data_IF_366522184786
#
_entry.id   IF_366522184786
#
_cell.length_a   1.000
_cell.length_b   1.000
_cell.length_c   1.000
_cell.angle_alpha   90.00
_cell.angle_beta   90.00
_cell.angle_gamma   90.00
#
_symmetry.space_group_name_H-M   'P 1'
#
loop_
_entity.id
_entity.type
_entity.pdbx_description
1 polymer ?
#
# COMPACT_ATOMS: atom_id res chain seq x y z
N UNK A 1 9.94 6.91 -24.45
CA UNK A 1 10.70 8.69 -24.90
C UNK A 1 9.64 9.19 -26.05
N UNK A 2 9.24 10.31 -25.60
CA UNK A 2 8.55 10.97 -26.26
C UNK A 2 9.14 12.09 -26.92
N UNK A 3 9.43 11.83 -27.84
CA UNK A 3 10.04 12.51 -29.18
C UNK A 3 9.44 13.89 -29.44
N UNK A 4 8.29 13.97 -29.39
CA UNK A 4 7.30 15.05 -29.71
C UNK A 4 7.53 16.11 -28.64
N UNK A 5 7.51 15.97 -27.57
CA UNK A 5 7.56 16.67 -26.41
C UNK A 5 8.70 17.44 -26.10
N UNK A 6 10.14 16.45 -26.98
CA UNK A 6 11.41 16.95 -27.59
C UNK A 6 11.75 18.16 -27.85
N UNK A 7 10.85 17.82 -29.47
CA UNK A 7 10.84 18.74 -30.95
C UNK A 7 9.75 20.22 -30.47
N UNK A 8 8.82 19.67 -29.85
CA UNK A 8 7.83 20.86 -29.60
C UNK A 8 8.23 21.71 -28.27
N UNK A 9 9.01 21.82 -27.74
CA UNK A 9 9.74 22.24 -26.50
C UNK A 9 10.86 23.02 -27.14
N UNK A 10 11.64 22.20 -28.05
CA UNK A 10 12.92 23.15 -29.41
C UNK A 10 12.41 24.07 -29.84
N UNK A 11 11.39 23.86 -30.22
CA UNK A 11 10.01 24.70 -31.38
C UNK A 11 10.05 26.07 -30.11
N UNK A 12 9.35 25.84 -29.50
CA UNK A 12 8.93 26.81 -28.49
C UNK A 12 9.83 27.79 -27.97
N UNK A 13 11.33 27.32 -27.90
CA UNK A 13 12.13 28.04 -27.38
C UNK A 13 12.98 28.76 -28.44
N UNK A 14 12.96 28.56 -30.10
CA UNK A 14 13.13 28.76 -31.29
C UNK A 14 14.25 28.48 -31.37
N UNK A 15 15.21 27.38 -31.11
CA UNK A 15 15.88 26.96 -31.62
C UNK A 15 16.20 26.00 -32.46
N UNK A 16 17.12 26.57 -33.87
CA UNK A 16 16.92 25.50 -34.54
C UNK A 16 18.08 24.23 -34.51
N UNK A 17 17.74 22.64 -35.19
CA UNK A 17 18.53 21.83 -34.53
C UNK A 17 20.33 21.93 -34.67
N UNK A 18 21.05 22.61 -35.06
CA UNK A 18 22.37 23.25 -35.54
C UNK A 18 22.58 23.73 -34.42
N UNK A 19 21.76 24.57 -33.79
CA UNK A 19 21.65 25.50 -32.69
C UNK A 19 21.78 25.17 -31.20
N UNK A 20 20.71 24.16 -31.29
CA UNK A 20 20.60 23.04 -30.03
C UNK A 20 21.75 22.38 -29.99
N UNK A 21 22.26 21.30 -31.14
CA UNK A 21 23.14 20.62 -30.92
C UNK A 21 24.66 21.56 -30.45
N UNK A 22 24.88 22.75 -30.86
CA UNK A 22 26.14 23.33 -30.72
C UNK A 22 27.07 23.17 -29.38
N UNK A 23 27.97 22.76 -29.53
CA UNK A 23 29.03 22.48 -27.78
C UNK A 23 28.69 21.11 -27.26
N UNK A 24 27.49 19.85 -27.60
CA UNK A 24 26.88 19.25 -27.40
C UNK A 24 26.44 18.24 -28.23
N UNK A 25 26.18 17.81 -29.45
CA UNK A 25 26.44 16.86 -30.25
C UNK A 25 26.48 17.47 -31.91
N UNK A 26 26.34 16.26 -32.45
CA UNK A 26 26.61 17.27 -33.84
C UNK A 26 25.03 17.14 -34.42
N UNK A 27 24.41 17.85 -35.74
CA UNK A 27 23.32 18.12 -36.17
C UNK A 27 22.88 16.57 -36.65
N UNK A 28 23.82 16.07 -37.27
CA UNK A 28 22.89 14.60 -37.74
C UNK A 28 22.44 14.13 -36.43
N UNK A 29 23.38 13.69 -35.04
CA UNK A 29 23.03 13.25 -33.94
C UNK A 29 21.48 13.90 -33.50
N UNK A 30 21.30 14.81 -33.87
CA UNK A 30 20.09 15.97 -33.29
C UNK A 30 18.76 14.98 -34.28
N UNK A 31 18.85 15.31 -35.43
CA UNK A 31 18.32 15.15 -36.38
C UNK A 31 17.67 13.48 -36.77
N UNK A 32 18.68 12.79 -36.49
CA UNK A 32 18.20 11.06 -35.58
C UNK A 32 17.32 10.93 -34.79
N UNK A 33 17.97 11.77 -34.16
CA UNK A 33 16.76 11.67 -32.23
C UNK A 33 15.50 12.08 -32.64
N UNK A 34 15.70 13.19 -33.32
CA UNK A 34 14.26 14.41 -33.70
C UNK A 34 13.36 13.61 -34.82
N UNK A 35 14.14 13.08 -35.72
CA UNK A 35 13.20 11.89 -37.19
C UNK A 35 13.18 10.70 -36.99
N UNK A 36 13.81 10.04 -36.14
CA UNK A 36 13.80 8.72 -36.17
C UNK A 36 13.72 7.54 -34.86
N UNK A 37 13.74 8.86 -33.99
CA UNK A 37 13.75 8.46 -32.18
C UNK A 37 14.72 8.03 -31.91
N UNK A 38 16.26 7.49 -32.66
CA UNK A 38 17.55 6.68 -32.61
C UNK A 38 18.39 8.13 -31.16
N UNK A 39 18.19 7.81 -29.65
CA UNK A 39 18.40 8.02 -28.89
C UNK A 39 19.88 8.16 -28.91
N UNK A 40 20.66 9.47 -28.40
CA UNK A 40 22.01 9.85 -28.02
C UNK A 40 22.25 9.28 -26.99
N UNK A 41 23.42 9.08 -26.60
CA UNK A 41 23.91 8.86 -25.09
C UNK A 41 23.20 9.67 -23.91
N UNK A 42 22.96 9.18 -23.30
CA UNK A 42 22.49 9.96 -21.72
C UNK A 42 23.40 11.22 -21.17
N UNK A 43 24.09 11.44 -21.73
CA UNK A 43 24.83 12.45 -21.16
C UNK A 43 24.92 13.72 -22.07
N UNK A 44 24.31 13.47 -23.45
CA UNK A 44 24.37 14.27 -24.53
C UNK A 44 22.39 14.57 -24.65
N UNK A 45 21.63 13.30 -24.04
CA UNK A 45 20.43 13.83 -23.97
C UNK A 45 20.06 14.56 -22.52
N UNK A 46 20.62 14.52 -21.46
CA UNK A 46 20.37 15.20 -20.30
C UNK A 46 21.20 16.81 -20.59
N UNK A 47 22.30 17.35 -21.61
CA UNK A 47 22.82 18.25 -21.36
C UNK A 47 21.73 19.36 -22.39
N UNK A 48 21.50 18.72 -23.62
CA UNK A 48 19.86 19.05 -24.75
C UNK A 48 18.62 19.42 -23.82
N UNK A 49 18.37 18.87 -22.86
CA UNK A 49 16.91 18.99 -21.81
C UNK A 49 17.21 20.02 -21.19
N UNK A 50 18.73 20.29 -20.40
CA UNK A 50 18.99 21.72 -19.62
C UNK A 50 19.00 22.70 -20.70
N UNK A 51 19.57 22.51 -21.71
CA UNK A 51 19.39 23.81 -22.73
C UNK A 51 18.30 23.77 -22.82
N UNK A 52 17.18 23.27 -22.93
CA UNK A 52 15.63 23.46 -23.23
C UNK A 52 15.07 23.90 -21.69
N UNK A 53 15.76 23.87 -20.90
CA UNK A 53 14.92 23.57 -19.33
C UNK A 53 14.08 22.82 -19.44
N UNK A 54 13.68 22.02 -19.99
CA UNK A 54 13.10 20.70 -19.98
C UNK A 54 13.65 19.57 -19.07
N UNK A 55 12.38 19.46 -18.01
CA UNK A 55 12.98 18.32 -17.01
C UNK A 55 13.07 16.77 -18.15
N UNK A 56 13.89 16.66 -17.39
CA UNK A 56 14.65 15.08 -18.19
C UNK A 56 13.38 14.13 -18.42
N UNK A 57 12.79 14.27 -16.80
CA UNK A 57 11.29 13.53 -16.60
C UNK A 57 10.44 13.90 -17.84
N UNK A 58 10.19 14.54 -18.52
CA UNK A 58 8.92 14.57 -19.60
C UNK A 58 9.63 14.22 -21.14
N UNK A 59 10.80 14.17 -21.48
CA UNK A 59 10.83 13.54 -22.31
C UNK A 59 11.29 11.83 -22.15
N UNK A 60 11.46 11.44 -21.14
CA UNK A 60 10.65 10.09 -20.58
C UNK A 60 9.62 9.71 -20.28
N UNK A 61 8.58 10.64 -21.35
CA UNK A 61 7.28 10.38 -20.12
C UNK A 61 6.97 9.03 -18.89
N UNK A 62 6.17 9.34 -17.94
CA UNK A 62 6.00 8.08 -17.49
C UNK A 62 4.98 7.22 -18.54
N UNK A 63 5.77 6.89 -19.37
CA UNK A 63 5.35 6.11 -20.72
C UNK A 63 5.20 4.76 -20.49
N UNK A 64 4.01 4.42 -19.21
CA UNK A 64 2.77 3.50 -20.53
C UNK A 64 3.09 2.04 -20.36
N UNK A 65 3.40 1.09 -19.35
CA UNK A 65 2.40 0.13 -19.03
C UNK A 65 1.74 0.32 -18.69
N UNK A 66 0.21 -0.27 -19.62
CA UNK A 66 -0.74 -0.29 -18.63
C UNK A 66 -1.10 -0.34 -17.21
N UNK A 67 0.15 -1.12 -16.95
CA UNK A 67 0.67 -1.64 -15.53
C UNK A 67 0.63 -0.47 -14.51
N UNK A 68 0.76 0.59 -14.72
CA UNK A 68 1.61 2.01 -14.24
C UNK A 68 0.03 2.87 -13.58
N UNK A 69 -0.87 2.39 -14.37
CA UNK A 69 -2.00 3.39 -14.08
C UNK A 69 -2.94 2.17 -13.11
N UNK A 70 -3.18 1.11 -13.21
CA UNK A 70 -3.40 -0.04 -12.34
C UNK A 70 -2.59 -0.19 -11.00
N UNK A 71 -1.11 -0.06 -11.37
CA UNK A 71 -0.32 0.10 -10.40
C UNK A 71 -0.84 1.14 -9.05
N UNK A 72 -1.01 2.42 -9.77
CA UNK A 72 -1.50 3.48 -9.26
C UNK A 72 -3.03 3.67 -8.39
N UNK A 73 -3.98 2.85 -9.09
CA UNK A 73 -4.99 2.35 -8.78
C UNK A 73 -5.29 1.40 -7.82
N UNK A 74 -4.57 0.92 -7.98
CA UNK A 74 -3.70 -0.07 -6.55
C UNK A 74 -3.49 -0.02 -5.29
N UNK A 75 -2.38 1.09 -5.63
CA UNK A 75 -1.78 1.86 -4.31
C UNK A 75 -3.10 3.07 -3.48
N UNK A 76 -4.12 3.66 -4.59
CA UNK A 76 -4.68 4.10 -3.96
C UNK A 76 -6.31 3.38 -3.21
N UNK A 77 -6.31 1.92 -3.76
CA UNK A 77 -6.70 0.70 -2.72
C UNK A 77 -6.71 0.34 -2.07
N UNK A 78 -5.53 0.20 -1.72
CA UNK A 78 -4.52 -0.08 -0.11
C UNK A 78 -4.20 0.94 0.55
N UNK A 79 -4.24 2.25 0.18
CA UNK A 79 -4.65 3.41 0.85
C UNK A 79 -6.15 3.48 1.65
N UNK A 80 -6.71 3.45 1.37
CA UNK A 80 -8.54 3.35 1.51
C UNK A 80 -8.51 2.24 2.40
N UNK A 81 -8.29 1.10 2.43
CA UNK A 81 -7.91 -0.15 3.34
C UNK A 81 -7.64 0.85 4.81
N UNK A 82 -6.34 1.17 4.70
CA UNK A 82 -6.23 2.21 6.14
C UNK A 82 -6.71 2.98 6.48
N UNK A 83 -7.46 4.09 5.60
CA UNK A 83 -8.29 4.81 5.67
C UNK A 83 -9.71 4.41 6.29
N UNK A 84 -10.00 2.92 6.26
CA UNK A 84 -11.46 2.12 6.48
C UNK A 84 -12.40 3.08 5.13
N UNK A 85 -12.00 3.61 4.05
CA UNK A 85 -12.89 3.97 3.15
C UNK A 85 -13.30 3.18 2.64
N UNK A 86 -14.00 1.73 2.13
CA UNK A 86 -14.37 0.89 1.39
C UNK A 86 -15.05 0.84 0.54
N UNK A 87 -15.79 2.13 0.85
CA UNK A 87 -16.71 2.36 -0.87
C UNK A 87 -15.81 2.56 -1.63
N UNK A 88 -15.05 3.56 -1.36
CA UNK A 88 -14.21 4.19 -2.54
C UNK A 88 -13.41 3.12 -3.12
N UNK A 89 -12.38 2.13 -2.06
CA UNK A 89 -11.95 1.20 -2.85
C UNK A 89 -12.46 0.22 -3.68
N UNK A 90 -14.05 -0.16 -3.34
CA UNK A 90 -14.74 -0.59 -3.96
C UNK A 90 -14.77 -0.12 -5.44
N UNK A 91 -15.34 0.81 -5.35
CA UNK A 91 -15.30 1.76 -6.47
C UNK A 91 -13.92 1.90 -7.59
N UNK A 92 -12.74 2.29 -7.15
CA UNK A 92 -11.88 2.20 -7.51
C UNK A 92 -10.98 0.74 -8.07
N UNK A 93 -11.28 -0.05 -7.35
CA UNK A 93 -11.59 -1.17 -7.54
C UNK A 93 -11.91 -1.94 -9.22
N UNK A 94 -13.35 -1.56 -8.98
CA UNK A 94 -14.27 -1.76 -10.23
C UNK A 94 -13.67 -1.36 -11.37
N UNK A 95 -13.01 0.02 -11.71
CA UNK A 95 -12.35 0.41 -12.48
C UNK A 95 -11.15 -0.13 -12.97
N UNK A 96 -10.37 -0.94 -12.47
CA UNK A 96 -9.22 -2.05 -12.87
C UNK A 96 -10.03 -3.43 -13.77
N UNK A 97 -9.00 -3.08 -14.84
CA UNK A 97 -9.58 -4.13 -15.72
C UNK A 97 -8.05 -4.98 -16.24
N UNK A 98 -8.28 -5.71 -15.61
CA UNK A 98 -7.09 -7.28 -15.46
C UNK A 98 -7.74 -8.66 -16.73
N UNK A 99 -6.46 -9.20 -16.41
CA UNK A 99 -6.95 -10.64 -17.58
C UNK A 99 -7.17 -11.66 -16.31
N UNK A 100 -7.94 -11.56 -15.51
CA UNK A 100 -7.57 -12.65 -14.63
C UNK A 100 -7.04 -14.06 -14.40
N UNK A 101 -7.01 -14.25 -15.71
CA UNK A 101 -5.88 -16.02 -16.54
C UNK A 101 -4.95 -16.10 -16.31
N UNK A 102 -3.96 -13.96 -16.42
CA UNK A 102 -2.98 -14.19 -16.41
C UNK A 102 -2.10 -14.13 -14.90
N UNK A 103 -1.54 -15.35 -15.04
CA UNK A 103 -0.53 -15.33 -13.84
C UNK A 103 0.88 -14.73 -13.68
N UNK A 104 0.36 -13.23 -13.05
CA UNK A 104 1.60 -12.45 -13.35
C UNK A 104 1.25 -11.46 -11.73
N UNK A 105 2.08 -10.78 -10.99
CA UNK A 105 2.26 -10.06 -10.26
C UNK A 105 1.08 -9.08 -9.62
N UNK A 106 0.68 -9.03 -10.82
CA UNK A 106 -0.64 -7.36 -11.03
C UNK A 106 -1.52 -8.11 -10.50
N UNK A 107 -2.17 -9.39 -11.11
CA UNK A 107 -2.94 -10.50 -10.78
C UNK A 107 -3.33 -10.52 -9.51
N UNK A 108 -2.54 -11.33 -8.59
CA UNK A 108 -1.96 -11.63 -7.54
C UNK A 108 -2.59 -10.53 -6.41
N UNK A 109 -1.84 -9.34 -7.12
CA UNK A 109 -2.28 -7.99 -5.95
C UNK A 109 -3.69 -7.60 -5.99
N UNK A 110 -4.85 -8.05 -7.58
CA UNK A 110 -6.07 -7.90 -7.86
C UNK A 110 -6.47 -8.54 -6.62
N UNK A 111 -6.59 -9.93 -6.99
CA UNK A 111 -6.93 -10.98 -6.34
C UNK A 111 -7.13 -10.60 -4.19
N UNK A 112 -5.63 -10.05 -4.09
CA UNK A 112 -5.79 -9.97 -2.47
C UNK A 112 -6.88 -8.90 -2.48
N UNK A 113 -6.12 -7.58 -3.04
CA UNK A 113 -7.46 -6.56 -2.84
C UNK A 113 -8.95 -6.46 -2.85
N UNK A 114 -8.88 -7.73 -3.98
CA UNK A 114 -10.77 -8.21 -4.44
C UNK A 114 -11.08 -8.90 -2.94
N UNK A 115 -10.16 -9.91 -2.26
CA UNK A 115 -10.23 -10.34 -1.33
C UNK A 115 -10.77 -9.78 0.04
N UNK A 116 -9.72 -8.83 0.32
CA UNK A 116 -10.03 -8.15 1.53
C UNK A 116 -11.14 -7.34 1.27
N UNK A 117 -11.73 -6.49 -0.18
CA UNK A 117 -13.34 -5.68 0.37
C UNK A 117 -13.98 -6.93 -0.03
N UNK A 118 -13.55 -8.20 -0.24
CA UNK A 118 -15.07 -9.27 0.52
C UNK A 118 -15.06 -9.29 1.58
N UNK A 119 -14.26 -9.65 2.40
CA UNK A 119 -14.09 -9.42 3.60
C UNK A 119 -14.96 -8.92 4.54
N UNK A 120 -14.53 -7.19 3.78
CA UNK A 120 -15.00 -5.94 4.57
C UNK A 120 -16.47 -5.88 4.16
N UNK A 121 -17.09 -6.62 3.37
CA UNK A 121 -18.41 -6.34 3.09
C UNK A 121 -19.38 -7.69 3.40
N UNK A 122 -18.72 -8.18 4.23
CA UNK A 122 -19.13 -9.90 4.70
C UNK A 122 -19.77 -10.67 3.81
N UNK A 123 -18.80 -10.92 2.68
CA UNK A 123 -19.47 -11.68 1.45
C UNK A 123 -19.22 -12.98 2.00
N UNK A 124 -19.76 -13.92 0.99
CA UNK A 124 -20.03 -15.53 1.97
C UNK A 124 -18.52 -15.85 1.73
N UNK A 125 -18.27 -16.65 2.50
CA UNK A 125 -17.07 -17.46 3.44
C UNK A 125 -15.93 -18.15 1.96
N UNK A 126 -17.04 -18.91 1.41
CA UNK A 126 -16.85 -20.16 0.56
C UNK A 126 -16.12 -18.93 -0.52
N UNK A 127 -16.45 -17.92 -1.15
CA UNK A 127 -16.18 -17.00 -2.18
C UNK A 127 -14.79 -16.18 -1.82
N UNK A 128 -14.42 -15.96 -0.60
CA UNK A 128 -13.80 -15.33 0.09
C UNK A 128 -12.60 -16.23 0.02
N UNK A 129 -12.77 -17.31 0.27
CA UNK A 129 -11.58 -18.88 0.56
C UNK A 129 -11.23 -19.15 -0.77
N UNK A 130 -12.13 -19.09 -1.98
CA UNK A 130 -11.95 -19.39 -3.17
C UNK A 130 -11.18 -17.94 -4.06
N UNK A 131 -11.20 -16.88 -3.66
CA UNK A 131 -10.36 -16.24 -3.90
C UNK A 131 -8.83 -15.97 -3.28
N UNK A 132 -8.66 -16.15 -2.21
CA UNK A 132 -7.11 -16.63 -2.02
C UNK A 132 -6.62 -17.60 -2.18
N UNK A 133 -7.00 -19.11 -2.09
CA UNK A 133 -6.83 -20.02 -3.09
C UNK A 133 -5.94 -20.42 -4.09
N UNK A 134 -6.95 -19.23 -5.36
CA UNK A 134 -6.23 -18.62 -6.26
C UNK A 134 -4.72 -18.07 -6.39
N UNK A 135 -4.67 -17.46 -5.16
CA UNK A 135 -3.13 -16.84 -5.00
C UNK A 135 -2.64 -18.00 -4.48
N UNK A 136 -2.77 -18.54 -3.25
CA UNK A 136 -1.69 -19.46 -2.70
C UNK A 136 -1.52 -20.82 -3.49
N UNK A 137 -2.11 -21.38 -4.48
CA UNK A 137 -2.31 -22.09 -5.35
C UNK A 137 -1.64 -21.87 -6.18
N UNK A 138 -0.91 -20.38 -6.72
CA UNK A 138 -0.15 -19.95 -7.99
C UNK A 138 1.15 -20.39 -8.16
N UNK A 139 1.20 -21.67 -9.37
CA UNK A 139 2.88 -21.97 -9.27
C UNK A 139 3.87 -20.80 -9.27
N UNK A 140 3.71 -19.62 -9.73
CA UNK A 140 4.65 -18.57 -10.14
C UNK A 140 5.58 -18.06 -8.78
N UNK A 141 4.58 -18.71 -7.47
CA UNK A 141 5.02 -18.12 -5.76
C UNK A 141 6.63 -18.36 -5.46
N UNK A 142 7.22 -17.82 -5.34
CA UNK A 142 8.36 -18.27 -4.74
C UNK A 142 8.06 -18.20 -2.70
N UNK A 143 8.75 -19.30 -2.04
CA UNK A 143 8.32 -19.94 -0.91
C UNK A 143 8.94 -18.22 -0.30
N UNK A 144 7.19 -17.80 0.54
CA UNK A 144 8.10 -16.80 0.95
C UNK A 144 7.56 -14.97 0.57
N UNK A 145 6.96 -15.30 -0.72
CA UNK A 145 6.32 -13.88 -1.62
C UNK A 145 5.14 -13.34 -0.23
N UNK A 146 4.80 -12.02 -0.67
CA UNK A 146 4.31 -11.07 0.40
C UNK A 146 2.39 -11.36 -0.11
N UNK A 147 1.97 -11.65 -0.93
CA UNK A 147 1.20 -11.97 -1.48
C UNK A 147 0.53 -13.38 -1.04
N UNK A 148 1.34 -14.40 -0.95
CA UNK A 148 1.02 -15.73 -0.19
C UNK A 148 0.85 -15.62 1.58
N UNK A 149 1.48 -14.21 1.94
CA UNK A 149 1.20 -14.15 3.54
C UNK A 149 -0.02 -12.96 3.58
N UNK A 150 -0.54 -12.32 2.85
CA UNK A 150 -1.34 -11.57 2.88
C UNK A 150 -2.79 -12.45 2.24
N UNK A 151 -2.61 -13.51 1.24
CA UNK A 151 -3.50 -14.30 1.20
C UNK A 151 -4.04 -15.25 2.53
N UNK A 152 -2.91 -15.59 3.22
CA UNK A 152 -3.30 -16.46 5.08
C UNK A 152 -3.82 -15.49 5.97
N UNK A 153 -3.43 -14.25 5.95
CA UNK A 153 -3.85 -13.28 6.06
C UNK A 153 -5.07 -13.45 6.05
N UNK A 154 -5.57 -12.71 4.85
CA UNK A 154 -7.01 -12.90 4.56
C UNK A 154 -7.78 -14.02 4.85
N UNK A 155 -7.28 -15.41 4.89
CA UNK A 155 -8.04 -16.54 4.69
C UNK A 155 -8.46 -16.73 6.50
N UNK A 156 -6.92 -15.96 7.23
CA UNK A 156 -7.50 -16.43 8.59
C UNK A 156 -8.46 -14.75 8.96
N UNK A 157 -8.75 -13.89 8.50
CA UNK A 157 -9.92 -13.05 8.33
C UNK A 157 -11.10 -13.86 8.15
N UNK A 158 -11.25 -14.44 7.31
CA UNK A 158 -12.45 -14.59 6.65
C UNK A 158 -13.18 -15.62 7.66
N UNK A 159 -12.15 -16.95 8.48
CA UNK A 159 -12.33 -17.69 9.68
C UNK A 159 -13.22 -17.25 10.83
N UNK A 160 -12.31 -15.79 11.29
CA UNK A 160 -12.76 -15.19 12.14
C UNK A 160 -14.32 -14.31 12.04
N UNK A 161 -14.90 -13.83 10.85
CA UNK A 161 -15.42 -13.37 10.53
C UNK A 161 -16.75 -14.32 10.98
N UNK A 162 -16.71 -15.69 10.34
CA UNK A 162 -17.30 -17.28 11.10
C UNK A 162 -17.68 -17.32 12.17
N UNK A 163 -16.40 -16.98 13.02
CA UNK A 163 -15.97 -17.23 14.03
C UNK A 163 -15.88 -19.00 14.69
N UNK A 164 -14.79 -19.62 13.34
CA UNK A 164 -13.86 -20.28 13.18
C UNK A 164 -12.72 -20.18 13.81
N UNK A 165 -12.82 -19.67 15.41
CA UNK A 165 -11.17 -18.86 15.86
C UNK A 165 -9.90 -20.21 15.51
N UNK A 166 -10.52 -21.23 15.86
CA UNK A 166 -9.34 -22.38 15.72
C UNK A 166 -8.54 -22.57 13.68
N UNK A 167 -9.26 -22.42 12.89
CA UNK A 167 -9.15 -22.08 11.64
C UNK A 167 -8.18 -20.76 11.58
N UNK A 168 -8.77 -19.65 11.94
CA UNK A 168 -8.28 -18.77 12.34
C UNK A 168 -6.73 -18.19 12.83
N UNK A 169 -6.30 -19.05 13.90
CA UNK A 169 -5.11 -18.73 14.36
C UNK A 169 -4.08 -19.89 13.34
N UNK A 170 -4.72 -20.77 13.06
CA UNK A 170 -4.06 -21.72 12.23
C UNK A 170 -3.14 -21.25 11.07
N UNK A 171 -4.03 -20.07 10.38
CA UNK A 171 -3.70 -18.94 9.49
C UNK A 171 -3.18 -17.63 9.40
N UNK A 172 -3.09 -17.14 11.12
CA UNK A 172 -2.41 -16.28 11.00
C UNK A 172 -0.45 -16.79 12.00
N UNK A 173 -1.22 -18.27 12.30
CA UNK A 173 0.60 -18.03 12.98
C UNK A 173 1.27 -18.61 11.99
N UNK A 174 0.83 -19.36 10.28
CA UNK A 174 1.52 -19.63 9.51
C UNK A 174 2.23 -18.00 8.95
N UNK A 175 1.53 -17.12 9.16
CA UNK A 175 1.87 -15.63 8.33
C UNK A 175 2.87 -15.00 9.63
N UNK A 176 3.07 -14.89 11.13
CA UNK A 176 3.56 -14.42 11.98
C UNK A 176 5.33 -15.20 12.05
N UNK A 177 5.25 -16.88 11.97
CA UNK A 177 6.51 -17.34 11.70
C UNK A 177 7.48 -16.49 10.84
N UNK A 178 6.53 -16.23 9.50
CA UNK A 178 7.24 -15.44 8.20
C UNK A 178 7.31 -14.42 8.19
N UNK A 179 6.81 -12.98 8.38
CA UNK A 179 6.98 -12.13 8.27
C UNK A 179 7.49 -11.40 9.47
N UNK A 180 8.15 -11.43 10.51
CA UNK A 180 9.36 -11.42 11.32
C UNK A 180 10.36 -11.35 10.29
N UNK A 181 10.78 -12.32 9.68
CA UNK A 181 11.74 -12.54 8.53
C UNK A 181 11.75 -12.08 7.22
N UNK A 182 10.81 -11.13 7.19
CA UNK A 182 10.57 -10.61 5.53
C UNK A 182 11.33 -9.64 5.17
N UNK A 183 12.25 -9.68 4.39
CA UNK A 183 13.03 -8.46 3.70
C UNK A 183 12.06 -7.76 3.16
N UNK A 184 11.59 -6.15 4.04
CA UNK A 184 11.30 -5.67 3.36
C UNK A 184 12.22 -4.83 2.13
N UNK A 185 11.60 -4.39 0.78
CA UNK A 185 12.51 -3.75 -0.04
C UNK A 185 12.34 -2.62 -0.52
N UNK A 186 10.80 -2.65 -0.71
CA UNK A 186 10.11 -0.85 -1.26
C UNK A 186 8.94 -0.81 -0.39
N UNK A 187 8.81 0.73 -0.54
CA UNK A 187 7.62 1.46 0.02
C UNK A 187 6.14 0.31 0.23
N UNK A 188 5.79 0.15 -1.11
CA UNK A 188 4.67 -1.15 -1.03
C UNK A 188 4.99 -2.18 -0.24
N UNK A 189 6.30 -2.71 0.04
CA UNK A 189 6.31 -4.00 0.88
C UNK A 189 5.66 -3.40 2.36
N UNK A 190 6.79 -2.29 2.87
CA UNK A 190 6.19 -1.78 4.07
C UNK A 190 4.60 -1.68 4.31
N UNK A 191 3.97 -1.36 3.44
CA UNK A 191 2.44 -1.19 3.80
C UNK A 191 1.99 -2.71 3.72
N UNK A 192 2.59 -3.72 2.88
CA UNK A 192 1.72 -4.92 3.51
C UNK A 192 1.88 -5.70 4.56
N UNK A 193 3.38 -5.27 4.92
CA UNK A 193 3.46 -6.21 5.88
C UNK A 193 2.91 -5.25 7.37
N UNK A 194 2.46 -3.90 6.93
CA UNK A 194 1.86 -3.26 8.30
C UNK A 194 0.33 -4.04 7.81
N UNK A 195 -0.02 -4.08 6.60
CA UNK A 195 -1.61 -4.61 6.96
C UNK A 195 -1.62 -5.77 7.76
N UNK A 196 -0.47 -6.98 7.35
CA UNK A 196 -0.78 -8.05 7.97
C UNK A 196 -0.67 -8.02 9.56
N UNK A 197 0.71 -7.67 9.91
CA UNK A 197 0.96 -7.10 11.49
C UNK A 197 -0.39 -6.63 11.90
N UNK A 198 -1.04 -5.69 11.64
CA UNK A 198 -2.57 -4.86 11.92
C UNK A 198 -3.18 -5.96 11.83
N UNK A 199 -3.73 -6.40 11.12
CA UNK A 199 -4.74 -7.66 10.98
C UNK A 199 -4.92 -8.95 11.69
N UNK A 200 -3.50 -9.19 11.89
CA UNK A 200 -2.51 -10.27 12.99
C UNK A 200 -3.09 -9.75 14.28
N UNK A 201 -2.72 -8.48 14.83
CA UNK A 201 -2.85 -8.09 15.81
C UNK A 201 -4.11 -8.08 16.52
N UNK A 202 -5.21 -7.69 15.93
CA UNK A 202 -6.60 -7.38 15.75
C UNK A 202 -7.24 -9.02 15.98
N UNK A 203 -6.96 -9.55 15.42
CA UNK A 203 -7.11 -10.79 15.64
C UNK A 203 -6.54 -11.65 17.11
N UNK A 204 -5.47 -11.42 17.20
CA UNK A 204 -5.54 -11.87 18.75
C UNK A 204 -5.28 -11.49 20.18
N UNK A 205 -5.97 -10.03 19.76
CA UNK A 205 -6.80 -8.94 20.41
C UNK A 205 -8.14 -9.52 20.93
N UNK A 206 -8.52 -10.26 19.88
CA UNK A 206 -10.13 -10.01 19.64
C UNK A 206 -10.04 -11.96 20.68
N UNK A 207 -9.18 -13.12 20.66
CA UNK A 207 -9.06 -14.30 21.24
C UNK A 207 -8.53 -13.94 22.84
N UNK A 208 -8.28 -12.74 22.94
CA UNK A 208 -7.29 -12.11 24.28
C UNK A 208 -6.36 -12.71 24.68
N UNK A 209 -5.46 -12.47 23.27
CA UNK A 209 -4.00 -13.08 24.06
C UNK A 209 -3.61 -11.95 23.42
N UNK A 210 -3.40 -10.62 24.22
CA UNK A 210 -3.53 -9.03 24.26
C UNK A 210 -1.83 -9.03 24.45
N UNK A 211 -1.10 -9.74 24.83
CA UNK A 211 0.29 -9.67 24.91
C UNK A 211 1.00 -9.88 23.39
N UNK A 212 0.06 -10.80 22.90
CA UNK A 212 0.88 -10.84 21.20
C UNK A 212 0.39 -10.25 20.32
N UNK A 213 -1.23 -9.55 20.65
CA UNK A 213 -1.26 -8.30 19.70
C UNK A 213 -0.44 -7.45 20.04
N UNK A 214 -0.29 -6.55 21.47
CA UNK A 214 0.70 -5.52 21.85
C UNK A 214 2.41 -6.02 21.31
N UNK A 215 3.06 -7.11 21.12
CA UNK A 215 3.82 -7.25 20.44
C UNK A 215 3.71 -7.34 19.23
N UNK A 216 3.00 -7.20 18.31
CA UNK A 216 3.09 -7.15 16.81
C UNK A 216 2.60 -5.91 16.83
N UNK A 217 1.75 -5.27 17.39
CA UNK A 217 1.56 -3.39 17.18
C UNK A 217 2.76 -2.83 17.08
N UNK A 218 3.56 -3.18 18.28
CA UNK A 218 5.04 -2.41 18.69
C UNK A 218 5.78 -2.52 17.90
N UNK A 219 5.68 -3.84 17.35
CA UNK A 219 6.82 -3.71 16.09
C UNK A 219 6.57 -3.43 14.89
N UNK A 220 4.63 -3.10 14.72
CA UNK A 220 4.06 -2.51 13.63
C UNK A 220 4.67 -1.08 13.29
N UNK A 221 4.79 -0.30 14.76
CA UNK A 221 5.27 1.35 15.28
C UNK A 221 6.72 1.20 14.75
N UNK A 222 7.27 0.22 15.44
CA UNK A 222 9.04 0.27 15.00
C UNK A 222 9.26 0.44 13.62
N UNK A 223 8.62 -0.57 12.47
CA UNK A 223 8.60 -0.26 10.85
C UNK A 223 8.44 1.12 10.51
N UNK A 224 6.76 1.37 11.32
CA UNK A 224 6.36 3.07 10.63
C UNK A 224 7.49 3.95 11.08
N UNK A 225 7.66 4.09 12.09
CA UNK A 225 8.93 5.06 12.66
C UNK A 225 10.46 4.86 11.63
N UNK A 226 10.86 3.49 11.68
CA UNK A 226 12.45 3.62 11.21
C UNK A 226 12.00 3.88 9.22
N UNK A 227 10.92 3.80 8.75
CA UNK A 227 10.49 4.09 7.09
C UNK A 227 9.68 5.28 6.79
N UNK A 228 9.40 6.15 7.85
CA UNK A 228 8.93 7.63 8.72
C UNK A 228 7.24 7.49 7.33
N UNK A 229 7.02 6.19 7.64
CA UNK A 229 5.59 6.00 7.62
C UNK A 229 4.43 6.18 8.56
N UNK A 230 3.44 6.77 7.71
CA UNK A 230 2.66 7.44 9.50
C UNK A 230 1.25 6.75 9.23
N UNK A 231 0.55 6.50 7.99
CA UNK A 231 -0.66 5.74 8.03
C UNK A 231 -0.77 4.72 9.01
N UNK A 232 -0.48 3.63 8.89
CA UNK A 232 -0.69 2.56 10.57
C UNK A 232 -0.72 3.50 11.80
N UNK A 233 0.28 4.01 11.99
CA UNK A 233 0.51 4.49 13.73
C UNK A 233 -0.88 4.95 14.04
N UNK A 234 -1.79 5.20 13.50
CA UNK A 234 -3.09 6.15 14.26
C UNK A 234 -3.68 4.87 13.97
N UNK A 235 -3.79 3.96 13.71
CA UNK A 235 -4.74 2.02 13.59
C UNK A 235 -3.65 1.36 14.70
N UNK A 236 -2.80 1.59 14.61
CA UNK A 236 -1.38 0.33 15.82
C UNK A 236 -2.47 1.55 17.07
N UNK A 237 -1.93 2.62 17.38
CA UNK A 237 -1.98 3.17 18.25
C UNK A 237 -3.07 3.17 18.84
N UNK A 238 -4.27 2.95 18.03
CA UNK A 238 -6.26 2.78 18.41
C UNK A 238 -6.26 1.26 19.20
N UNK A 239 -5.71 0.22 18.46
CA UNK A 239 -6.01 -1.15 19.04
C UNK A 239 -4.99 -1.02 20.18
N UNK A 240 -4.06 -0.57 20.43
CA UNK A 240 -3.19 -0.39 21.58
C UNK A 240 -4.09 0.29 22.50
N UNK A 241 -4.65 0.96 22.69
CA UNK A 241 -5.63 1.86 23.16
C UNK A 241 -7.06 0.87 23.88
N UNK A 242 -7.55 0.03 22.78
CA UNK A 242 -8.37 -0.84 23.09
C UNK A 242 -7.92 -2.40 23.91
N UNK A 243 -6.47 -2.44 23.66
CA UNK A 243 -5.60 -3.68 24.43
C UNK A 243 -5.40 -3.09 26.09
N UNK A 244 -5.20 -1.38 26.01
CA UNK A 244 -4.96 -1.21 27.26
C UNK A 244 -6.05 -1.62 28.38
N UNK A 245 -7.70 -0.91 27.54
CA UNK A 245 -8.82 -1.03 28.05
C UNK A 245 -9.18 -2.65 28.12
N UNK A 246 -9.02 -3.25 27.71
CA UNK A 246 -9.09 -5.13 28.03
C UNK A 246 -8.16 -5.27 29.24
N UNK A 247 -7.34 -5.34 29.31
CA UNK A 247 -6.14 -5.33 30.40
C UNK A 247 -6.56 -4.52 31.47
N UNK A 248 -7.33 -3.55 31.74
CA UNK A 248 -7.68 -2.50 32.38
C UNK A 248 -6.54 -2.22 33.11
N UNK A 249 -5.70 -1.51 32.34
CA UNK A 249 -4.70 -0.65 32.64
C UNK A 249 -5.19 0.78 33.52
N UNK A 250 -4.08 1.22 33.97
CA UNK A 250 -4.68 3.04 34.58
C UNK A 250 -5.31 3.67 33.21
N UNK A 251 -6.34 4.62 33.75
CA UNK A 251 -6.87 5.24 33.02
C UNK A 251 -5.72 6.16 31.89
N UNK A 252 -4.76 6.88 32.74
CA UNK A 252 -4.07 7.71 32.13
C UNK A 252 -3.06 7.09 31.00
N UNK A 253 -2.66 6.16 31.40
CA UNK A 253 -1.88 4.99 30.21
C UNK A 253 -2.93 4.89 29.02
N UNK A 254 -4.17 4.95 29.09
CA UNK A 254 -5.17 4.39 27.93
C UNK A 254 -5.62 5.83 27.04
N UNK A 255 -5.40 6.86 28.30
CA UNK A 255 -5.98 8.32 27.48
C UNK A 255 -4.84 9.05 26.69
N UNK A 256 -2.93 8.50 26.96
CA UNK A 256 -2.51 8.68 26.22
C UNK A 256 -1.88 8.13 24.88
N UNK A 257 -2.44 6.62 25.02
CA UNK A 257 -2.13 5.69 23.74
C UNK A 257 -3.80 6.67 22.87
N UNK A 258 -4.81 6.84 23.28
CA UNK A 258 -5.84 7.26 22.81
C UNK A 258 -5.47 8.85 21.90
N UNK A 259 -5.18 9.70 22.87
CA UNK A 259 -4.33 10.76 22.30
C UNK A 259 -3.13 10.68 21.05
N UNK A 260 -2.30 10.16 21.26
CA UNK A 260 -1.19 9.29 20.24
C UNK A 260 -1.90 9.00 19.19
N UNK A 261 -2.70 8.05 19.04
CA UNK A 261 -4.07 8.06 18.15
C UNK A 261 -4.64 8.82 17.31
N UNK A 262 -5.14 9.61 17.87
CA UNK A 262 -5.88 11.13 17.59
C UNK A 262 -4.86 11.87 16.75
N UNK A 263 -3.87 12.17 17.52
CA UNK A 263 -2.64 13.01 16.82
C UNK A 263 -2.16 12.36 15.29
N UNK A 264 -1.70 11.09 15.28
CA UNK A 264 -1.96 10.50 14.03
C UNK A 264 -2.86 10.36 13.02
N UNK A 265 -4.20 9.97 13.40
CA UNK A 265 -5.33 10.55 12.61
C UNK A 265 -5.66 11.39 11.97
N UNK A 266 -5.37 12.80 12.85
CA UNK A 266 -5.28 13.94 12.05
C UNK A 266 -4.24 14.43 11.33
N UNK A 267 -3.03 13.99 11.27
CA UNK A 267 -1.83 14.14 10.38
C UNK A 267 -2.64 13.39 8.67
N UNK A 268 -2.91 12.46 9.37
CA UNK A 268 -3.66 11.37 8.23
C UNK A 268 -5.05 11.49 7.24
N UNK A 269 -5.53 12.37 8.01
CA UNK A 269 -6.73 13.02 7.83
C UNK A 269 -7.81 11.61 7.75
N UNK A 270 -7.85 10.97 8.19
CA UNK A 270 -8.65 10.07 8.46
C UNK A 270 -9.46 10.18 9.41
N UNK A 271 -10.51 10.58 8.76
CA UNK A 271 -12.11 10.89 9.43
C UNK A 271 -12.85 9.65 9.77
N UNK A 272 -12.68 8.45 9.84
CA UNK A 272 -13.02 6.79 9.99
C UNK A 272 -12.79 7.15 11.58
N UNK A 273 -11.56 7.14 11.53
CA UNK A 273 -11.04 6.55 12.57
C UNK A 273 -11.31 7.81 13.25
N UNK A 274 -10.70 8.82 13.46
CA UNK A 274 -11.74 10.27 14.05
C UNK A 274 -12.69 10.01 15.22
N UNK A 275 -14.07 9.68 14.20
CA UNK A 275 -15.33 9.22 14.71
C UNK A 275 -14.88 8.39 15.79
N UNK A 276 -14.11 7.27 15.42
CA UNK A 276 -14.10 6.33 16.44
C UNK A 276 -13.45 6.51 17.57
N UNK A 277 -12.52 7.71 17.75
CA UNK A 277 -12.18 7.76 18.99
C UNK A 277 -12.19 8.83 19.76
N UNK A 278 -13.61 9.46 18.83
CA UNK A 278 -14.67 10.78 19.59
C UNK A 278 -15.21 9.54 20.43
N UNK A 279 -15.41 8.84 19.95
CA UNK A 279 -16.95 8.10 20.52
C UNK A 279 -16.25 7.02 21.70
N UNK A 280 -15.15 6.69 21.70
CA UNK A 280 -14.59 5.83 22.89
C UNK A 280 -14.14 6.99 23.66
N UNK A 281 -14.05 8.31 23.58
CA UNK A 281 -13.19 9.16 24.28
C UNK A 281 -14.74 9.63 25.65
N UNK A 282 -15.71 9.46 24.68
CA UNK A 282 -16.91 10.23 25.60
C UNK A 282 -17.39 8.98 26.50
N UNK A 283 -16.99 7.81 25.96
CA UNK A 283 -17.59 6.65 26.59
C UNK A 283 -16.64 6.16 28.16
N UNK A 284 -15.04 6.72 27.76
CA UNK A 284 -14.10 6.61 29.02
C UNK A 284 -14.17 7.82 29.89
N UNK A 285 -14.37 9.33 29.51
CA UNK A 285 -15.14 9.86 30.01
C UNK A 285 -16.95 9.77 31.24
N UNK A 286 -17.60 9.40 29.92
CA UNK A 286 -18.89 8.86 30.72
C UNK A 286 -18.84 7.94 32.61
N UNK A 287 -18.30 6.74 31.61
CA UNK A 287 -17.98 5.93 32.99
C UNK A 287 -17.46 6.72 34.45
N UNK A 288 -16.92 8.09 34.57
CA UNK A 288 -17.24 8.45 35.89
C UNK A 288 -18.63 8.81 36.48
N UNK A 289 -19.07 8.34 36.05
CA UNK A 289 -20.50 8.80 36.90
C UNK A 289 -21.49 7.03 37.76
#
# INVERSE_FOLDING_TARGET
>A
MNVDVFIEARKRKGYSQSELAEGICTQVTLSRFENNGQAPSLKILIKLCQRLELPIGEIFPKIGIKNSEIIEKMNEVEFYFITSEYKKAQELLNEIKIDEEENSEINLRYLYLKGFLMIFKKKPITDILFTFDKIILSETLAENNIYSLLAYTGVGMAYHQVEDYEKSEYYFDKVIEKIYSYPIKEIEDTWRVLNILFHSSVFYADINELASSNALLEYAISICSENHVTYYLARAAFQLTLNSIAEKREKLITLELLYDARAYAKINKNKVLLQKIETLEQELKSGEN
#
